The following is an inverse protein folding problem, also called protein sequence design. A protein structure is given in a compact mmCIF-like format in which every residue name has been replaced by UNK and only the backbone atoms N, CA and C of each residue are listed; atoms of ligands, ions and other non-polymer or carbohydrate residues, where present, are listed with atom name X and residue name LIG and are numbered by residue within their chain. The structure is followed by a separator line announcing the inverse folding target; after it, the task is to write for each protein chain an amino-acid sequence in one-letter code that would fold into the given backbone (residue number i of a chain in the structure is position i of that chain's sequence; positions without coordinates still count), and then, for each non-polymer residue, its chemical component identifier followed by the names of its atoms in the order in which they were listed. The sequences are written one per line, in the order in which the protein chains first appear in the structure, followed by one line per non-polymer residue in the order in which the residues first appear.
data_IF_935267020482
#
_entry.id   IF_935267020482
#
_cell.length_a   1.000
_cell.length_b   1.000
_cell.length_c   1.000
_cell.angle_alpha   90.00
_cell.angle_beta   90.00
_cell.angle_gamma   90.00
#
_symmetry.space_group_name_H-M   'P 1'
#
loop_
_entity.id
_entity.type
_entity.pdbx_description
1 polymer ?
#
# COMPACT_ATOMS: atom_id res chain seq x y z
N UNK A 1 14.37 12.89 25.65
CA UNK A 1 14.82 12.79 24.04
C UNK A 1 13.83 11.28 23.78
N UNK A 2 12.48 11.92 23.17
CA UNK A 2 11.64 11.15 22.53
C UNK A 2 12.35 10.79 21.53
N UNK A 3 12.33 9.49 21.15
CA UNK A 3 12.90 8.11 20.39
C UNK A 3 11.57 8.52 19.34
N UNK A 4 11.71 9.05 18.55
CA UNK A 4 10.20 8.96 17.11
C UNK A 4 10.91 7.48 16.92
N UNK A 5 10.20 6.72 16.75
CA UNK A 5 10.37 5.19 15.96
C UNK A 5 10.45 5.62 14.64
N UNK A 6 12.14 5.68 14.40
CA UNK A 6 12.01 4.97 12.70
C UNK A 6 11.41 5.24 12.06
N UNK A 7 10.54 6.34 10.93
CA UNK A 7 9.90 6.43 10.17
C UNK A 7 10.17 5.57 8.54
N UNK A 8 9.54 3.86 8.88
CA UNK A 8 9.87 3.19 8.37
C UNK A 8 9.27 4.06 6.90
N UNK A 9 10.37 4.43 5.94
CA UNK A 9 9.99 4.16 4.43
C UNK A 9 9.23 3.60 3.83
N UNK A 10 7.62 4.17 4.04
CA UNK A 10 6.69 2.98 3.70
C UNK A 10 7.18 3.53 1.85
N UNK A 11 7.83 2.29 1.07
CA UNK A 11 8.15 2.90 0.01
C UNK A 11 6.33 2.74 -0.49
N UNK A 12 6.32 3.62 -1.01
CA UNK A 12 5.12 4.18 -1.67
C UNK A 12 5.16 3.22 -2.99
N UNK A 13 3.78 2.20 -2.84
CA UNK A 13 3.52 0.87 -3.61
C UNK A 13 3.67 1.60 -5.18
N UNK A 14 3.94 1.45 -6.50
CA UNK A 14 3.84 1.51 -7.84
C UNK A 14 2.89 1.17 -8.46
N UNK A 15 1.86 1.71 -8.65
CA UNK A 15 1.12 0.93 -9.85
C UNK A 15 1.87 0.30 -11.22
N UNK A 16 1.03 -1.40 -11.19
CA UNK A 16 2.02 -2.06 -12.16
C UNK A 16 1.80 -1.60 -13.65
N UNK A 17 0.45 -0.94 -13.82
CA UNK A 17 0.07 -0.66 -15.52
C UNK A 17 0.50 0.71 -15.94
N UNK A 18 1.06 1.64 -14.73
CA UNK A 18 1.37 3.16 -15.35
C UNK A 18 2.87 3.43 -14.48
N UNK A 19 3.07 2.48 -13.68
CA UNK A 19 4.56 2.75 -12.60
C UNK A 19 4.10 4.30 -11.82
N UNK A 20 3.24 4.82 -11.75
CA UNK A 20 2.72 5.81 -11.11
C UNK A 20 2.66 5.75 -9.35
N UNK A 21 3.05 6.48 -8.49
CA UNK A 21 2.66 6.21 -7.04
C UNK A 21 1.41 6.01 -6.90
N UNK A 22 1.11 5.12 -6.30
CA UNK A 22 -0.43 4.30 -5.66
C UNK A 22 -0.42 5.16 -4.07
N UNK A 23 -0.90 4.95 -3.41
CA UNK A 23 -1.89 5.57 -2.31
C UNK A 23 -2.65 4.32 -1.85
N UNK A 24 -2.42 4.05 -0.61
CA UNK A 24 -3.28 3.12 0.38
C UNK A 24 -4.57 3.41 -0.27
N UNK A 25 -5.79 2.51 -0.29
CA UNK A 25 -7.12 2.85 -0.37
C UNK A 25 -7.58 2.14 0.48
N UNK A 26 -7.27 1.12 1.03
CA UNK A 26 -8.16 0.08 2.02
C UNK A 26 -7.07 -0.73 2.06
N UNK A 27 -7.31 -1.49 3.59
CA UNK A 27 -6.35 -2.86 4.05
C UNK A 27 -7.61 -3.19 4.81
N UNK A 28 -7.45 -5.00 4.60
CA UNK A 28 -8.01 -5.81 5.27
C UNK A 28 -7.33 -6.55 5.60
N UNK A 29 -7.41 -7.56 6.82
CA UNK A 29 -7.45 -8.90 7.29
C UNK A 29 -8.10 -10.05 6.67
N UNK A 30 -7.12 -10.81 5.28
CA UNK A 30 -7.63 -11.89 5.39
C UNK A 30 -7.75 -13.10 6.48
N UNK A 31 -8.34 -13.67 7.10
CA UNK A 31 -8.66 -14.55 7.73
C UNK A 31 -8.38 -15.42 7.70
N UNK A 32 -8.50 -16.41 6.55
CA UNK A 32 -7.37 -16.98 5.94
C UNK A 32 -6.50 -17.42 6.30
N UNK A 33 -5.66 -16.60 5.30
CA UNK A 33 -4.57 -16.09 5.84
C UNK A 33 -3.69 -15.85 6.85
N UNK A 34 -4.63 -15.18 7.42
CA UNK A 34 -3.41 -14.52 9.10
C UNK A 34 -2.82 -12.87 8.03
N UNK A 35 -3.39 -12.86 6.71
CA UNK A 35 -2.17 -11.67 6.44
C UNK A 35 -3.14 -10.37 6.07
N UNK A 36 -2.75 -9.04 6.13
CA UNK A 36 -2.92 -8.11 6.04
C UNK A 36 -2.92 -7.74 4.49
N UNK A 37 -3.72 -7.79 3.58
CA UNK A 37 -3.83 -7.53 2.53
C UNK A 37 -4.47 -6.01 2.23
N UNK A 38 -3.32 -5.20 1.37
CA UNK A 38 -3.80 -3.66 1.14
C UNK A 38 -3.87 -3.90 -0.41
N UNK A 39 -5.30 -2.85 -0.11
CA UNK A 39 -5.45 -2.16 -1.54
C UNK A 39 -4.73 -1.04 -1.88
N UNK A 40 -4.30 -0.59 -3.03
CA UNK A 40 -3.92 0.63 -3.68
C UNK A 40 -4.74 1.27 -4.65
N UNK A 41 -4.33 2.52 -4.84
CA UNK A 41 -5.75 3.55 -5.97
C UNK A 41 -4.23 4.31 -6.61
N UNK A 42 -4.32 3.98 -7.62
CA UNK A 42 -2.55 4.74 -8.67
C UNK A 42 -3.22 5.85 -8.79
N UNK A 43 -2.88 6.87 -8.35
CA UNK A 43 -3.04 8.41 -8.29
C UNK A 43 -3.25 9.06 -10.10
N UNK A 44 -2.55 8.28 -10.75
CA UNK A 44 -2.45 8.59 -12.79
C UNK A 44 -3.56 8.18 -13.07
N UNK A 45 -3.50 6.64 -13.58
CA UNK A 45 -4.66 6.43 -14.26
C UNK A 45 -6.17 5.37 -13.37
N UNK A 46 -5.94 5.87 -11.95
CA UNK A 46 -7.13 5.59 -11.40
C UNK A 46 -6.97 4.22 -11.16
N UNK A 47 -6.25 2.74 -11.22
CA UNK A 47 -6.72 1.94 -11.27
C UNK A 47 -6.74 1.07 -9.52
N UNK A 48 -7.05 0.13 -9.46
CA UNK A 48 -6.55 -0.31 -7.76
C UNK A 48 -6.24 -1.95 -8.41
N UNK A 49 -5.19 -1.72 -7.00
CA UNK A 49 -4.23 -3.31 -6.86
C UNK A 49 -4.12 -4.00 -5.79
N UNK A 50 -4.39 -4.99 -5.58
CA UNK A 50 -3.51 -5.73 -4.03
C UNK A 50 -2.33 -5.93 -4.38
N UNK A 51 -2.02 -5.08 -2.55
CA UNK A 51 -0.56 -6.05 -2.16
C UNK A 51 -0.87 -7.24 -2.72
N UNK A 52 0.66 -7.95 -3.22
CA UNK A 52 0.44 -9.82 -3.41
C UNK A 52 1.64 -10.35 -2.37
#
# INVERSE_FOLDING_TARGET
MDQMPPEEKDEQPRCPKCRAVSRLNHAMLDIKSGKLVRLYKCSKCGGHFWDD
#
